data_IF_045501048918
#
_entry.id   IF_045501048918
#
_cell.length_a   1.000
_cell.length_b   1.000
_cell.length_c   1.000
_cell.angle_alpha   90.00
_cell.angle_beta   90.00
_cell.angle_gamma   90.00
#
_symmetry.space_group_name_H-M   'P 1'
#
loop_
_entity.id
_entity.type
_entity.pdbx_description
1 polymer ?
#
# COMPACT_ATOMS: atom_id res chain seq x y z
N UNK A 1 -57.21 -43.34 -1.57
CA UNK A 1 -56.11 -44.95 -1.67
C UNK A 1 -55.22 -44.59 -2.81
N UNK A 2 -54.03 -44.25 -2.14
CA UNK A 2 -53.39 -44.08 -1.87
C UNK A 2 -52.35 -42.90 -2.19
N UNK A 3 -51.36 -41.87 -1.85
CA UNK A 3 -50.59 -41.79 -0.94
C UNK A 3 -49.50 -42.31 -1.65
N UNK A 4 -48.46 -41.48 -1.53
CA UNK A 4 -46.90 -41.61 -1.84
C UNK A 4 -46.41 -41.95 -3.28
N UNK A 5 -44.86 -41.25 -3.02
CA UNK A 5 -44.31 -40.75 -2.70
C UNK A 5 -43.06 -39.34 -3.56
N UNK A 6 -42.86 -38.12 -3.44
CA UNK A 6 -41.29 -37.19 -3.61
C UNK A 6 -40.84 -37.90 -3.65
N UNK A 7 -39.42 -37.19 -4.82
CA UNK A 7 -37.83 -36.50 -4.28
C UNK A 7 -37.08 -36.68 -5.54
N UNK A 8 -37.14 -35.54 -6.29
CA UNK A 8 -36.06 -35.54 -7.00
C UNK A 8 -34.81 -35.42 -6.67
N UNK A 9 -33.68 -35.59 -7.02
CA UNK A 9 -32.03 -35.41 -6.55
C UNK A 9 -31.64 -34.47 -7.12
N UNK A 10 -31.82 -33.33 -6.69
CA UNK A 10 -31.59 -32.20 -7.71
C UNK A 10 -31.08 -31.04 -7.02
N UNK A 11 -30.71 -31.24 -5.52
CA UNK A 11 -30.45 -30.09 -4.55
C UNK A 11 -29.06 -30.28 -4.00
N UNK A 12 -27.89 -30.55 -4.08
CA UNK A 12 -26.65 -30.07 -3.15
C UNK A 12 -25.42 -29.95 -4.11
N UNK A 13 -25.41 -28.86 -4.62
CA UNK A 13 -23.98 -27.91 -5.00
C UNK A 13 -24.27 -26.99 -4.44
N UNK A 14 -24.63 -26.68 -3.29
CA UNK A 14 -23.94 -25.20 -2.47
C UNK A 14 -22.76 -24.66 -3.25
N UNK A 15 -22.45 -24.04 -4.15
CA UNK A 15 -21.36 -22.94 -4.20
C UNK A 15 -21.27 -22.49 -2.98
N UNK A 16 -20.31 -22.58 -1.95
CA UNK A 16 -20.01 -21.88 -0.71
C UNK A 16 -19.25 -20.32 -1.46
N UNK A 17 -19.77 -19.37 -2.10
CA UNK A 17 -19.57 -18.20 -2.33
C UNK A 17 -19.10 -17.50 -1.10
N UNK A 18 -17.77 -17.06 -0.77
CA UNK A 18 -17.29 -16.70 0.86
C UNK A 18 -17.76 -15.26 0.62
N UNK A 19 -18.67 -14.43 1.06
CA UNK A 19 -19.08 -13.42 1.26
C UNK A 19 -17.72 -12.43 1.08
N UNK A 20 -17.80 -11.65 0.07
CA UNK A 20 -17.09 -10.39 -0.53
C UNK A 20 -16.23 -10.08 0.65
N UNK A 21 -15.07 -10.06 0.85
CA UNK A 21 -13.90 -9.89 1.80
C UNK A 21 -14.01 -8.41 2.00
N UNK A 22 -14.76 -6.83 2.34
CA UNK A 22 -14.10 -5.92 2.13
C UNK A 22 -12.33 -5.91 1.99
N UNK A 23 -11.27 -6.44 1.67
CA UNK A 23 -10.18 -6.44 1.60
C UNK A 23 -9.66 -4.81 1.72
N UNK A 24 -9.16 -4.15 2.69
CA UNK A 24 -8.88 -2.82 3.24
C UNK A 24 -8.07 -1.96 1.85
N UNK A 25 -8.33 -1.00 1.09
CA UNK A 25 -7.63 -0.62 0.30
C UNK A 25 -7.36 1.07 0.51
N UNK A 26 -6.17 1.26 0.24
CA UNK A 26 -5.96 2.51 0.38
C UNK A 26 -7.08 3.72 -0.33
N UNK A 27 -7.13 5.04 0.15
CA UNK A 27 -8.00 5.60 -0.89
C UNK A 27 -7.14 6.38 -1.82
N UNK A 28 -7.76 6.87 -3.34
CA UNK A 28 -6.87 7.19 -4.38
C UNK A 28 -7.04 8.61 -4.03
N UNK A 29 -5.82 8.99 -4.15
CA UNK A 29 -5.02 10.23 -4.08
C UNK A 29 -5.40 11.30 -5.13
N UNK A 30 -6.22 11.98 -4.88
CA UNK A 30 -7.04 13.01 -5.96
C UNK A 30 -6.41 14.49 -5.83
N UNK A 31 -6.26 14.74 -5.19
CA UNK A 31 -5.58 15.98 -4.93
C UNK A 31 -4.04 15.98 -3.69
N UNK A 32 -3.70 16.88 -3.18
CA UNK A 32 -2.48 17.00 -2.38
C UNK A 32 -3.09 16.68 -0.68
N UNK A 33 -4.27 16.99 -0.33
CA UNK A 33 -4.78 17.07 0.78
C UNK A 33 -4.93 15.68 1.05
N UNK A 34 -5.55 15.02 0.17
CA UNK A 34 -5.70 13.75 0.84
C UNK A 34 -4.50 12.51 1.26
N UNK A 35 -3.08 13.65 0.16
CA UNK A 35 -1.90 12.83 1.09
C UNK A 35 -1.97 13.19 2.32
N UNK A 36 -2.46 13.37 3.30
CA UNK A 36 -2.41 14.61 4.20
C UNK A 36 -0.90 15.09 4.95
N UNK A 37 -0.21 15.63 3.61
CA UNK A 37 1.35 15.96 3.54
C UNK A 37 1.11 17.43 3.28
N UNK A 38 2.09 18.12 4.10
CA UNK A 38 2.11 20.15 3.81
C UNK A 38 2.72 20.13 2.28
N UNK A 39 2.51 21.17 1.59
CA UNK A 39 2.98 21.33 0.78
C UNK A 39 4.25 22.06 0.40
N UNK A 40 4.60 22.11 1.25
CA UNK A 40 6.19 22.86 1.90
C UNK A 40 6.77 21.49 1.82
N UNK A 41 6.89 20.07 2.40
CA UNK A 41 7.22 19.10 2.73
C UNK A 41 7.15 18.31 0.81
N UNK A 42 6.04 18.07 0.67
CA UNK A 42 6.42 17.56 -1.33
C UNK A 42 7.14 18.02 -1.77
N UNK A 43 7.06 19.87 -1.60
CA UNK A 43 8.33 20.59 -2.41
C UNK A 43 9.54 20.45 -2.24
N UNK A 44 9.93 20.34 -0.61
CA UNK A 44 11.11 19.92 -0.42
C UNK A 44 11.47 18.45 -0.83
N UNK A 45 10.50 17.69 -0.67
CA UNK A 45 11.05 16.34 -1.40
C UNK A 45 10.97 16.20 -3.27
N UNK A 46 10.56 17.16 -3.53
CA UNK A 46 10.41 17.56 -5.60
C UNK A 46 11.70 17.88 -5.52
N UNK A 47 12.23 18.88 -4.92
CA UNK A 47 13.53 19.78 -4.98
C UNK A 47 14.57 19.07 -5.01
N UNK A 48 14.86 18.24 -3.37
CA UNK A 48 15.89 17.35 -3.62
C UNK A 48 16.09 16.27 -4.60
N UNK A 49 14.60 15.70 -4.85
CA UNK A 49 14.72 14.69 -6.29
C UNK A 49 15.45 15.18 -7.08
N UNK A 50 14.75 16.16 -7.53
CA UNK A 50 15.82 17.37 -8.82
C UNK A 50 17.19 17.23 -8.56
N UNK A 51 17.62 17.83 -7.21
CA UNK A 51 19.01 18.05 -6.69
C UNK A 51 20.39 16.78 -6.96
N UNK A 52 19.59 15.72 -6.42
CA UNK A 52 19.80 14.13 -6.59
C UNK A 52 20.15 13.84 -7.88
N UNK A 53 19.29 13.90 -9.21
CA UNK A 53 19.19 13.35 -10.58
C UNK A 53 19.82 14.54 -11.34
N UNK A 54 20.02 15.45 -10.76
CA UNK A 54 20.20 16.80 -11.61
C UNK A 54 19.58 16.92 -13.07
N UNK A 55 19.14 16.36 -13.80
CA UNK A 55 17.76 16.23 -14.74
C UNK A 55 17.12 15.19 -14.56
N UNK A 56 16.20 15.91 -14.57
CA UNK A 56 14.30 14.57 -14.36
C UNK A 56 13.31 15.41 -15.53
N UNK A 57 12.39 14.19 -15.76
CA UNK A 57 11.26 14.59 -15.85
C UNK A 57 10.16 14.59 -14.58
N UNK A 58 9.11 15.34 -14.80
CA UNK A 58 8.36 15.57 -14.05
C UNK A 58 7.67 14.07 -13.87
N UNK A 59 7.31 13.13 -14.74
CA UNK A 59 6.70 11.99 -14.34
C UNK A 59 8.16 10.98 -13.62
N UNK A 60 9.23 11.13 -14.05
CA UNK A 60 10.27 10.50 -13.13
C UNK A 60 10.31 10.67 -11.51
N UNK A 61 10.18 12.36 -11.23
CA UNK A 61 9.61 12.80 -10.05
C UNK A 61 8.68 12.23 -9.27
N UNK A 62 7.44 12.49 -9.75
CA UNK A 62 6.45 11.22 -9.66
C UNK A 62 6.21 9.86 -9.25
N UNK A 63 6.99 9.01 -9.92
CA UNK A 63 7.19 7.64 -10.08
C UNK A 63 7.88 7.65 -8.58
N UNK A 64 9.15 8.80 -8.48
CA UNK A 64 10.15 8.33 -7.52
C UNK A 64 9.80 8.42 -5.90
N UNK A 65 8.77 9.48 -5.86
CA UNK A 65 7.41 9.93 -4.91
C UNK A 65 6.74 9.13 -4.47
N UNK A 66 6.27 8.78 -5.34
CA UNK A 66 5.23 7.85 -5.72
C UNK A 66 3.76 8.55 -5.54
N UNK A 67 3.95 9.68 -5.39
CA UNK A 67 2.59 10.28 -5.80
C UNK A 67 1.96 10.74 -7.25
N UNK A 68 0.79 10.58 -7.46
CA UNK A 68 0.25 11.55 -8.40
C UNK A 68 0.59 12.59 -9.79
N UNK A 69 1.08 12.18 -10.53
CA UNK A 69 1.85 13.83 -11.28
C UNK A 69 0.83 14.59 -11.81
N UNK A 70 -0.68 14.02 -12.40
CA UNK A 70 -1.21 15.62 -12.37
C UNK A 70 -1.88 16.94 -11.62
N UNK A 71 -2.24 16.52 -10.61
CA UNK A 71 -2.77 16.77 -9.12
C UNK A 71 -1.90 17.29 -7.63
N UNK A 72 -1.02 16.38 -7.96
CA UNK A 72 -0.03 16.77 -6.77
C UNK A 72 1.42 16.98 -7.14
N UNK A 73 2.27 16.38 -7.88
CA UNK A 73 3.55 16.50 -8.17
C UNK A 73 3.52 18.52 -9.36
N UNK A 74 2.82 18.33 -10.55
CA UNK A 74 2.46 19.26 -11.04
C UNK A 74 2.60 20.38 -10.99
N UNK A 75 1.25 20.36 -9.88
CA UNK A 75 1.19 21.96 -8.92
C UNK A 75 2.57 22.55 -8.49
N UNK A 76 3.31 21.51 -7.81
CA UNK A 76 4.29 21.87 -7.18
C UNK A 76 5.63 22.30 -7.75
N UNK A 77 5.64 21.39 -8.97
CA UNK A 77 6.91 21.84 -10.12
C UNK A 77 6.64 22.98 -10.69
N UNK A 78 5.04 23.45 -11.10
CA UNK A 78 4.86 24.73 -10.95
C UNK A 78 5.37 26.27 -10.29
N UNK A 79 5.20 25.71 -9.09
CA UNK A 79 5.24 26.81 -8.07
C UNK A 79 6.71 27.07 -8.18
N UNK A 80 7.65 25.70 -7.76
CA UNK A 80 9.05 25.65 -7.78
C UNK A 80 9.67 26.86 -8.91
N UNK A 81 9.33 26.13 -9.93
CA UNK A 81 9.68 27.07 -11.33
C UNK A 81 9.28 28.32 -11.14
N UNK A 82 8.18 28.71 -10.30
CA UNK A 82 7.86 30.07 -10.23
C UNK A 82 8.75 30.53 -9.22
N UNK A 83 8.90 29.88 -8.47
CA UNK A 83 9.88 30.60 -7.30
C UNK A 83 11.52 30.72 -8.04
N UNK A 84 11.81 30.37 -9.16
CA UNK A 84 13.03 29.90 -9.63
C UNK A 84 14.18 28.87 -9.27
N UNK A 85 13.24 27.92 -8.45
CA UNK A 85 14.53 26.83 -7.90
C UNK A 85 14.80 25.87 -8.49
N UNK A 86 13.81 25.87 -10.47
CA UNK A 86 14.09 24.49 -10.86
C UNK A 86 14.06 25.92 -12.20
N UNK A 87 14.01 24.71 -13.56
CA UNK A 87 14.02 25.56 -14.62
C UNK A 87 13.73 24.32 -15.89
N UNK A 88 12.85 24.67 -16.69
CA UNK A 88 12.51 23.44 -17.87
C UNK A 88 13.58 23.44 -18.94
N UNK A 89 14.53 22.49 -19.23
CA UNK A 89 15.54 22.80 -19.96
C UNK A 89 15.11 22.28 -21.53
N UNK A 90 14.15 21.50 -21.62
CA UNK A 90 13.18 20.99 -22.58
C UNK A 90 12.27 19.84 -22.73
N UNK A 91 11.75 18.97 -23.19
CA UNK A 91 10.70 17.93 -23.43
C UNK A 91 11.22 16.85 -24.07
N UNK A 92 11.07 15.69 -23.29
CA UNK A 92 11.60 14.70 -23.53
C UNK A 92 10.05 13.54 -24.45
N UNK A 93 9.01 14.42 -24.78
CA UNK A 93 7.60 13.82 -25.06
C UNK A 93 6.40 14.91 -25.30
N UNK A 94 5.32 14.19 -25.38
CA UNK A 94 4.22 14.98 -24.86
C UNK A 94 3.63 15.25 -23.59
N UNK A 95 2.79 16.77 -23.60
CA UNK A 95 2.65 16.74 -22.41
C UNK A 95 3.67 17.46 -21.17
N UNK A 96 2.75 17.90 -20.33
CA UNK A 96 3.77 18.59 -19.05
C UNK A 96 4.77 17.51 -18.20
N UNK A 97 4.40 16.33 -18.50
CA UNK A 97 4.98 15.56 -16.77
C UNK A 97 6.15 15.15 -18.07
N UNK A 98 6.45 14.84 -19.18
CA UNK A 98 7.58 15.10 -20.23
C UNK A 98 8.65 16.06 -20.30
N UNK A 99 8.55 17.38 -19.38
CA UNK A 99 9.56 18.37 -19.00
C UNK A 99 10.39 18.15 -18.54
N UNK A 100 11.92 18.07 -18.78
CA UNK A 100 12.82 17.88 -18.18
C UNK A 100 13.26 19.02 -17.56
N UNK A 101 13.12 18.93 -16.41
CA UNK A 101 13.77 19.50 -15.18
C UNK A 101 14.80 19.45 -14.61
N UNK A 102 15.86 21.42 -14.10
CA UNK A 102 16.94 21.11 -13.71
C UNK A 102 16.82 22.44 -12.43
N UNK A 103 17.70 22.06 -11.82
CA UNK A 103 17.72 22.62 -10.24
C UNK A 103 18.71 23.72 -10.72
N UNK A 104 17.94 25.21 -10.39
CA UNK A 104 18.88 26.40 -10.37
C UNK A 104 19.53 26.96 -9.33
N UNK A 105 21.07 27.43 -9.40
CA UNK A 105 21.64 27.56 -8.18
C UNK A 105 21.03 28.35 -6.83
N UNK A 106 20.12 28.72 -7.21
CA UNK A 106 19.20 29.26 -5.55
C UNK A 106 18.59 27.88 -5.04
N UNK A 107 17.99 27.24 -6.31
CA UNK A 107 17.38 25.64 -6.09
C UNK A 107 18.13 24.91 -5.24
N UNK A 108 19.85 24.92 -5.44
CA UNK A 108 20.43 24.32 -4.84
C UNK A 108 21.10 24.49 -3.44
N UNK A 109 20.98 25.80 -3.59
CA UNK A 109 21.10 26.45 -2.09
C UNK A 109 20.07 26.01 -1.25
N UNK A 110 18.60 26.18 -1.53
CA UNK A 110 17.24 25.72 -0.75
C UNK A 110 17.16 24.35 -0.32
N UNK A 111 17.59 23.21 -1.15
CA UNK A 111 17.98 21.97 -1.64
C UNK A 111 18.96 21.47 0.14
N UNK A 112 20.13 22.35 0.02
CA UNK A 112 20.86 22.20 0.87
C UNK A 112 20.71 22.88 2.50
N UNK A 113 19.66 23.52 2.97
CA UNK A 113 18.88 24.57 3.93
C UNK A 113 18.37 23.40 4.28
N UNK A 114 17.21 22.03 3.77
CA UNK A 114 16.73 21.16 3.60
C UNK A 114 17.11 19.99 3.83
N UNK A 115 18.18 19.70 3.52
CA UNK A 115 19.00 18.88 3.51
C UNK A 115 19.54 19.06 5.38
N UNK A 116 20.50 20.34 5.36
CA UNK A 116 21.03 20.76 7.15
C UNK A 116 19.29 19.77 7.87
N UNK A 117 18.32 20.53 7.80
CA UNK A 117 17.01 20.17 8.61
C UNK A 117 16.67 18.48 8.89
N UNK A 118 16.27 17.99 7.49
CA UNK A 118 16.47 16.35 7.53
C UNK A 118 17.07 15.75 6.04
N UNK A 119 17.60 14.72 6.16
CA UNK A 119 18.32 14.03 5.31
C UNK A 119 17.26 12.96 4.51
N UNK A 120 16.01 13.52 4.87
CA UNK A 120 14.99 12.32 4.66
C UNK A 120 14.73 12.89 3.27
N UNK A 121 15.00 11.81 2.16
CA UNK A 121 14.91 11.88 0.69
C UNK A 121 14.27 10.83 -0.36
N UNK A 122 13.33 10.07 0.20
CA UNK A 122 12.56 8.90 -0.13
C UNK A 122 11.25 8.91 -0.76
N UNK A 123 10.39 7.96 -0.94
CA UNK A 123 8.62 8.38 -1.31
C UNK A 123 7.73 8.84 -0.25
N UNK A 124 6.79 9.91 -0.71
CA UNK A 124 6.30 10.37 -0.02
C UNK A 124 5.61 9.74 0.85
N UNK A 125 6.36 10.24 2.38
CA UNK A 125 6.16 9.48 3.85
C UNK A 125 4.42 9.47 4.33
N UNK A 126 4.03 8.45 4.72
CA UNK A 126 2.56 8.34 5.34
C UNK A 126 2.70 9.17 6.41
N UNK A 127 1.38 10.04 7.16
CA UNK A 127 1.29 10.68 8.16
C UNK A 127 1.04 9.56 8.93
N UNK A 128 1.11 9.50 10.10
CA UNK A 128 1.58 8.33 11.45
C UNK A 128 -0.34 8.46 11.53
N UNK A 129 -1.26 9.12 11.76
CA UNK A 129 -2.72 9.33 12.05
C UNK A 129 -3.27 8.41 10.90
N UNK A 130 -2.87 8.37 9.91
CA UNK A 130 -3.63 7.15 8.80
C UNK A 130 -2.62 6.09 8.19
N UNK A 131 -1.77 6.51 8.52
CA UNK A 131 -1.50 5.07 9.03
C UNK A 131 -1.50 3.95 10.10
N UNK A 132 -2.14 4.53 11.27
CA UNK A 132 -2.72 4.08 12.73
C UNK A 132 -4.05 3.78 11.71
N UNK A 133 -4.83 4.51 11.32
CA UNK A 133 -6.30 3.80 11.05
C UNK A 133 -6.41 2.94 10.21
N UNK A 134 -5.55 2.98 9.10
CA UNK A 134 -5.21 1.50 8.22
C UNK A 134 -5.08 0.07 9.36
N UNK A 135 -4.32 0.24 9.98
CA UNK A 135 -3.41 -0.64 11.06
C UNK A 135 -4.86 -1.51 11.72
N UNK A 136 -5.64 -0.30 11.99
CA UNK A 136 -7.05 -0.53 12.51
C UNK A 136 -8.15 -0.91 12.10
N UNK A 137 -8.32 -0.64 10.82
CA UNK A 137 -9.27 -1.72 9.98
C UNK A 137 -8.95 -2.80 9.58
N UNK A 138 -7.43 -2.57 9.05
CA UNK A 138 -7.48 -4.20 9.00
C UNK A 138 -7.30 -5.33 9.80
N UNK A 139 -7.40 -4.83 11.20
CA UNK A 139 -7.17 -5.83 12.50
C UNK A 139 -7.99 -5.87 12.64
N UNK A 140 -9.05 -5.03 12.19
CA UNK A 140 -11.04 -5.71 12.24
C UNK A 140 -10.96 -7.17 11.86
N UNK A 141 -10.67 -7.30 10.35
CA UNK A 141 -11.11 -8.87 9.97
C UNK A 141 -10.22 -10.06 10.03
N UNK A 142 -10.74 -10.40 12.02
CA UNK A 142 -10.22 -11.34 12.17
C UNK A 142 -11.17 -12.64 11.40
N UNK A 143 -10.41 -13.51 10.73
CA UNK A 143 -11.08 -14.91 10.31
C UNK A 143 -11.50 -15.61 11.57
N UNK A 144 -12.86 -15.94 12.06
CA UNK A 144 -13.31 -16.68 13.13
C UNK A 144 -13.09 -18.47 12.09
N UNK A 145 -11.96 -19.11 12.79
CA UNK A 145 -11.53 -20.46 12.43
C UNK A 145 -12.48 -21.64 13.18
N UNK A 146 -13.68 -22.10 12.63
CA UNK A 146 -14.11 -23.10 13.46
C UNK A 146 -13.14 -24.66 12.84
N UNK A 147 -13.72 -25.46 13.56
CA UNK A 147 -12.92 -26.81 13.92
C UNK A 147 -12.73 -27.49 12.72
N UNK A 148 -14.35 -27.89 11.77
CA UNK A 148 -14.73 -28.34 10.30
C UNK A 148 -13.71 -27.58 9.42
N UNK A 149 -13.58 -26.13 9.35
CA UNK A 149 -12.60 -25.43 8.19
C UNK A 149 -11.18 -26.01 8.65
N UNK A 150 -10.80 -25.82 10.07
CA UNK A 150 -9.22 -26.22 10.24
C UNK A 150 -8.90 -27.55 10.26
N UNK A 151 -9.59 -28.72 10.53
CA UNK A 151 -9.75 -30.49 10.13
C UNK A 151 -9.68 -30.10 8.58
N UNK A 152 -10.46 -29.63 7.16
CA UNK A 152 -10.27 -29.41 6.13
C UNK A 152 -8.98 -28.88 5.43
N UNK A 153 -8.50 -28.06 5.85
CA UNK A 153 -7.67 -27.19 5.94
C UNK A 153 -5.91 -28.24 5.97
N UNK A 154 -6.11 -28.60 7.10
CA UNK A 154 -4.84 -29.51 7.76
C UNK A 154 -5.16 -30.31 7.46
N UNK A 155 -6.00 -31.24 6.55
CA UNK A 155 -6.05 -32.40 6.34
C UNK A 155 -4.93 -33.44 5.49
N UNK A 156 -4.18 -32.48 4.85
CA UNK A 156 -3.11 -32.48 4.27
C UNK A 156 -1.40 -32.93 5.40
N UNK A 157 -1.73 -32.35 6.54
CA UNK A 157 -0.60 -32.48 7.55
C UNK A 157 -0.82 -33.56 8.51
N UNK A 158 0.25 -34.37 8.81
CA UNK A 158 -0.35 -35.13 9.89
C UNK A 158 -0.12 -34.94 11.60
N UNK A 159 -0.65 -34.29 11.66
CA UNK A 159 -0.54 -33.94 13.10
C UNK A 159 -1.17 -34.77 14.46
N UNK A 160 -0.51 -34.53 15.47
CA UNK A 160 -1.34 -35.54 16.64
C UNK A 160 -2.82 -34.07 17.05
N UNK A 161 -3.55 -34.92 17.70
CA UNK A 161 -5.11 -34.33 17.93
C UNK A 161 -4.38 -33.34 19.16
N UNK A 162 -3.18 -33.81 19.83
CA UNK A 162 -3.01 -32.77 20.70
C UNK A 162 -2.23 -31.50 20.00
N UNK A 163 -1.74 -31.19 18.91
CA UNK A 163 -1.41 -30.31 18.91
C UNK A 163 -2.72 -29.50 17.51
N UNK A 164 -3.53 -30.52 17.04
CA UNK A 164 -4.78 -30.18 16.26
C UNK A 164 -5.46 -28.92 17.02
N UNK A 165 -5.68 -29.30 18.87
CA UNK A 165 -6.46 -29.03 19.66
C UNK A 165 -5.83 -26.98 20.33
N UNK A 166 -4.50 -27.20 20.23
CA UNK A 166 -3.33 -26.13 20.08
C UNK A 166 -3.46 -25.48 19.09
N UNK A 167 -4.04 -25.65 18.41
CA UNK A 167 -4.08 -24.60 16.69
C UNK A 167 -5.28 -23.65 16.77
N UNK A 168 -6.27 -24.59 17.02
CA UNK A 168 -7.56 -24.36 17.39
C UNK A 168 -7.67 -22.90 17.89
N UNK A 169 -7.43 -22.52 19.34
CA UNK A 169 -7.03 -21.27 19.57
C UNK A 169 -6.10 -20.80 19.29
N UNK A 170 -5.29 -21.05 19.08
CA UNK A 170 -4.02 -19.98 18.69
C UNK A 170 -4.18 -19.06 17.66
N UNK A 171 -4.56 -20.23 16.65
CA UNK A 171 -4.92 -19.22 15.63
C UNK A 171 -5.99 -17.87 15.83
N UNK A 172 -7.22 -18.33 15.97
CA UNK A 172 -8.17 -17.72 16.67
C UNK A 172 -7.96 -16.03 17.29
N UNK A 173 -6.40 -16.80 17.98
CA UNK A 173 -6.01 -15.72 18.77
C UNK A 173 -5.65 -14.55 17.74
N UNK A 174 -5.07 -14.97 16.49
CA UNK A 174 -4.71 -13.58 15.62
C UNK A 174 -2.41 -13.37 16.04
N UNK A 175 -2.24 -14.35 16.57
CA UNK A 175 -0.95 -14.09 17.08
C UNK A 175 0.32 -15.50 16.30
N UNK A 176 1.13 -14.62 15.87
CA UNK A 176 1.80 -16.10 14.99
C UNK A 176 2.44 -17.13 15.74
N UNK A 177 2.00 -18.28 14.82
CA UNK A 177 2.60 -19.77 15.53
C UNK A 177 3.51 -20.34 14.91
N UNK A 178 4.45 -20.63 15.83
CA UNK A 178 5.73 -21.50 15.47
C UNK A 178 5.18 -22.55 15.63
N UNK A 179 5.53 -23.88 14.22
CA UNK A 179 5.64 -25.27 14.49
C UNK A 179 7.03 -26.00 14.47
N UNK A 180 7.72 -26.20 15.06
CA UNK A 180 8.45 -26.92 14.83
C UNK A 180 9.09 -28.19 15.63
N UNK A 181 9.41 -29.47 14.54
CA UNK A 181 9.65 -30.73 14.97
C UNK A 181 10.83 -31.60 14.66
N UNK A 182 11.15 -32.50 14.87
CA UNK A 182 12.08 -33.51 14.10
C UNK A 182 12.04 -33.71 12.47
N UNK A 183 13.34 -33.66 12.13
CA UNK A 183 13.45 -33.60 10.58
C UNK A 183 12.56 -35.22 9.92
N UNK A 184 11.49 -34.33 9.05
CA UNK A 184 10.88 -35.41 8.13
C UNK A 184 8.81 -35.07 8.61
N UNK A 185 8.62 -33.98 9.46
CA UNK A 185 7.24 -34.14 9.82
C UNK A 185 6.66 -32.49 9.48
N UNK A 186 7.16 -32.22 8.21
CA UNK A 186 6.84 -30.95 7.21
C UNK A 186 6.01 -30.99 6.24
#
# INVERSE_FOLDING_TARGET
>A
MAAQTTMGTSDLQAQHTPPPQTVWRPKTISNLEDTGLTQGLVAELVLKTIYFRGQVTGYEVADYIRLPFQNVVRPVLENLKRERLCEVTGAGGLGAGAYQYVITSEGIRRAREYLERTTYTDVAPVPWKQYVEAMRIQGRERLTVNEEMMRRTLKHLILNESIFDMIGPAVNSGKSIFLYGPPGNG
#
